data_IF_625259540357
#
_entry.id   IF_625259540357
#
_cell.length_a   1.000
_cell.length_b   1.000
_cell.length_c   1.000
_cell.angle_alpha   90.00
_cell.angle_beta   90.00
_cell.angle_gamma   90.00
#
_symmetry.space_group_name_H-M   'P 1'
#
loop_
_entity.id
_entity.type
_entity.pdbx_description
1 polymer ?
#
# COMPACT_ATOMS: atom_id res chain seq x y z
N UNK A 1 20.18 -33.31 2.27
CA UNK A 1 19.82 -32.85 3.36
C UNK A 1 20.83 -32.01 4.33
N UNK A 2 21.52 -31.21 3.63
CA UNK A 2 22.28 -30.43 4.15
C UNK A 2 22.25 -28.83 4.38
N UNK A 3 21.18 -28.44 5.36
CA UNK A 3 21.31 -27.03 5.73
C UNK A 3 22.82 -26.70 5.78
N UNK A 4 23.18 -25.09 5.51
CA UNK A 4 24.01 -24.24 5.50
C UNK A 4 23.77 -23.83 6.89
N UNK A 5 24.77 -23.52 7.19
CA UNK A 5 25.33 -23.32 8.79
C UNK A 5 24.56 -21.61 8.57
N UNK A 6 23.74 -21.47 9.70
CA UNK A 6 23.13 -19.88 10.08
C UNK A 6 23.92 -18.87 9.89
N UNK A 7 23.97 -18.49 8.71
CA UNK A 7 25.03 -16.74 8.65
C UNK A 7 24.40 -16.01 9.44
N UNK A 8 25.26 -15.50 10.31
CA UNK A 8 24.55 -14.65 11.20
C UNK A 8 23.97 -13.12 9.96
N UNK A 9 23.14 -12.57 10.60
CA UNK A 9 22.38 -11.78 9.61
C UNK A 9 23.08 -10.78 9.10
N UNK A 10 23.70 -10.65 7.55
CA UNK A 10 24.34 -9.39 7.94
C UNK A 10 23.46 -7.80 8.03
N UNK A 11 24.62 -6.61 7.97
CA UNK A 11 24.10 -5.51 8.66
C UNK A 11 22.99 -4.88 8.04
N UNK A 12 22.93 -5.29 6.43
CA UNK A 12 21.90 -4.61 5.22
C UNK A 12 20.86 -5.56 5.60
N UNK A 13 20.57 -7.07 5.92
CA UNK A 13 19.50 -7.96 6.26
C UNK A 13 18.88 -6.93 7.53
N UNK A 14 19.48 -6.98 8.32
CA UNK A 14 19.29 -5.95 9.63
C UNK A 14 18.54 -4.57 9.17
N UNK A 15 19.53 -3.87 8.19
CA UNK A 15 18.59 -2.61 7.85
C UNK A 15 17.42 -2.75 6.85
N UNK A 16 16.98 -3.94 6.28
CA UNK A 16 15.72 -4.56 5.25
C UNK A 16 14.68 -4.70 6.67
N UNK A 17 14.96 -5.24 7.53
CA UNK A 17 14.36 -5.97 8.39
C UNK A 17 13.67 -4.63 9.74
N UNK A 18 13.97 -3.72 9.42
CA UNK A 18 13.93 -2.59 10.14
C UNK A 18 12.67 -1.07 9.80
N UNK A 19 12.99 -1.61 7.45
CA UNK A 19 12.50 -0.35 7.08
C UNK A 19 11.34 -1.11 6.83
N UNK A 20 10.42 -0.01 7.78
CA UNK A 20 8.98 -0.15 7.21
C UNK A 20 8.33 -0.37 5.70
N UNK A 21 7.79 -1.61 5.43
CA UNK A 21 7.48 -1.62 3.75
C UNK A 21 6.22 -0.75 3.35
N UNK A 22 6.07 0.12 2.79
CA UNK A 22 5.11 1.15 1.92
C UNK A 22 3.95 0.04 1.33
N UNK A 23 3.94 -0.62 1.68
CA UNK A 23 2.49 -1.93 0.73
C UNK A 23 1.75 -1.90 2.04
N UNK A 24 2.84 -2.63 3.14
CA UNK A 24 1.77 -3.08 4.34
C UNK A 24 1.57 -2.36 5.12
N UNK A 25 1.37 -1.00 4.83
CA UNK A 25 1.67 0.70 5.73
C UNK A 25 0.30 0.66 5.10
N UNK A 26 -0.05 0.19 3.79
CA UNK A 26 -1.18 0.66 3.14
C UNK A 26 -2.63 0.04 3.31
N UNK A 27 -2.27 -1.41 3.05
CA UNK A 27 -3.41 -2.32 3.28
C UNK A 27 -4.61 -2.19 4.08
N UNK A 28 -3.92 -1.87 5.49
CA UNK A 28 -5.08 -1.47 6.33
C UNK A 28 -5.75 -0.50 6.44
N UNK A 29 -5.91 0.54 5.73
CA UNK A 29 -6.60 1.32 4.98
C UNK A 29 -7.38 0.78 3.52
N UNK A 30 -6.85 0.25 2.74
CA UNK A 30 -7.65 0.12 1.56
C UNK A 30 -9.33 0.25 1.62
N UNK A 31 -9.79 -1.11 2.77
CA UNK A 31 -10.99 -0.42 2.72
C UNK A 31 -11.95 0.25 2.60
N UNK A 32 -10.97 1.67 3.50
CA UNK A 32 -11.53 2.97 3.65
C UNK A 32 -11.55 3.50 2.12
N UNK A 33 -10.14 3.41 1.64
CA UNK A 33 -9.56 4.77 0.78
C UNK A 33 -10.54 4.49 -0.57
N UNK A 34 -10.82 2.63 -1.27
CA UNK A 34 -11.65 2.38 -1.96
C UNK A 34 -12.60 3.01 -2.06
N UNK A 35 -14.05 2.74 -1.76
CA UNK A 35 -14.66 3.71 -1.08
C UNK A 35 -14.79 4.97 -1.33
N UNK A 36 -14.12 5.70 -0.37
CA UNK A 36 -14.03 7.03 -0.32
C UNK A 36 -13.41 7.84 -1.96
N UNK A 37 -12.34 6.77 -2.64
CA UNK A 37 -11.68 7.68 -4.12
C UNK A 37 -12.91 7.11 -5.10
N UNK A 38 -13.65 6.19 -4.82
CA UNK A 38 -14.73 5.35 -5.84
C UNK A 38 -15.76 6.52 -5.46
N UNK A 39 -16.50 7.04 -4.62
CA UNK A 39 -17.62 7.77 -4.35
C UNK A 39 -17.07 9.65 -4.60
N UNK A 40 -15.84 9.86 -4.36
CA UNK A 40 -14.81 11.05 -5.12
C UNK A 40 -14.89 11.69 -6.49
N UNK A 41 -14.99 10.24 -7.29
CA UNK A 41 -14.86 9.70 -8.71
C UNK A 41 -16.65 9.95 -9.27
N UNK A 42 -17.02 9.28 -8.89
CA UNK A 42 -18.66 9.59 -8.97
C UNK A 42 -19.06 11.08 -8.98
N UNK A 43 -18.65 11.83 -8.08
CA UNK A 43 -19.12 12.73 -7.32
C UNK A 43 -18.99 13.59 -8.72
N UNK A 44 -17.03 13.67 -8.96
CA UNK A 44 -16.79 14.51 -10.07
C UNK A 44 -17.20 13.93 -10.96
N UNK A 45 -17.81 13.30 -11.14
CA UNK A 45 -18.42 12.87 -12.86
C UNK A 45 -19.86 13.45 -13.07
N UNK A 46 -20.52 13.56 -11.55
CA UNK A 46 -21.61 13.85 -11.69
C UNK A 46 -21.54 15.18 -11.61
N UNK A 47 -20.97 16.00 -11.17
CA UNK A 47 -20.98 17.71 -10.80
C UNK A 47 -20.43 17.85 -12.71
N UNK A 48 -19.33 17.31 -13.17
CA UNK A 48 -18.89 17.78 -14.77
C UNK A 48 -20.36 17.26 -15.84
N UNK A 49 -20.91 16.37 -15.49
CA UNK A 49 -21.99 16.10 -15.91
C UNK A 49 -23.51 17.16 -16.35
N UNK A 50 -23.49 17.63 -14.72
CA UNK A 50 -24.54 18.87 -14.41
C UNK A 50 -24.33 20.04 -14.86
N UNK A 51 -23.03 20.76 -15.11
CA UNK A 51 -22.24 21.45 -15.45
C UNK A 51 -21.37 21.74 -17.03
N UNK A 52 -21.73 21.08 -17.83
CA UNK A 52 -21.34 21.08 -19.17
C UNK A 52 -22.37 20.81 -19.71
N UNK A 53 -23.61 20.33 -19.47
CA UNK A 53 -24.96 19.93 -20.52
C UNK A 53 -24.64 21.31 -20.80
#
# INVERSE_FOLDING_TARGET
MTHDPALAPNAADVEVAQATDPVEAVVNVIPFVVPAVGAAMIFLLAFIAVYMA
#
